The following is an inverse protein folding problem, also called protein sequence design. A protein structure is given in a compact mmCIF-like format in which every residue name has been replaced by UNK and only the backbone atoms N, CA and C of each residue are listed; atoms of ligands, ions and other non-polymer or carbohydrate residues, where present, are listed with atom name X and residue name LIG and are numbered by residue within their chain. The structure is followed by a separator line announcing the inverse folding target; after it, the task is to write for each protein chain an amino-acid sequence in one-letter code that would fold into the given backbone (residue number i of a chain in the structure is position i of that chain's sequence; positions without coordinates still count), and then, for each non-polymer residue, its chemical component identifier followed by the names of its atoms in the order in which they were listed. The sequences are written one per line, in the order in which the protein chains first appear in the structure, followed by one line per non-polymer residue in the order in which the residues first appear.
data_IF_073563846111
#
_entry.id   IF_073563846111
#
_cell.length_a   1.000
_cell.length_b   1.000
_cell.length_c   1.000
_cell.angle_alpha   90.00
_cell.angle_beta   90.00
_cell.angle_gamma   90.00
#
_symmetry.space_group_name_H-M   'P 1'
#
loop_
_entity.id
_entity.type
_entity.pdbx_description
1 polymer ?
#
# COMPACT_ATOMS: atom_id res chain seq x y z
N UNK A 1 0.07 -14.00 -9.99
CA UNK A 1 -0.99 -13.03 -9.77
C UNK A 1 -2.14 -13.24 -10.81
N UNK A 2 -3.07 -13.41 -10.52
CA UNK A 2 -4.03 -13.58 -11.24
C UNK A 2 -5.00 -12.68 -10.54
N UNK A 3 -6.16 -11.71 -12.25
CA UNK A 3 -6.53 -10.77 -11.56
C UNK A 3 -7.81 -10.69 -12.82
N UNK A 4 -9.20 -11.09 -12.25
CA UNK A 4 -10.08 -11.51 -12.69
C UNK A 4 -10.58 -13.50 -13.36
N UNK A 5 -9.68 -14.23 -12.71
CA UNK A 5 -9.18 -15.12 -13.69
C UNK A 5 -8.37 -15.27 -14.46
N UNK A 6 -7.62 -14.08 -14.93
CA UNK A 6 -6.34 -14.33 -15.94
C UNK A 6 -5.45 -14.14 -15.83
N UNK A 7 -4.49 -14.76 -16.26
CA UNK A 7 -2.71 -14.30 -15.36
C UNK A 7 -2.43 -14.38 -16.72
N UNK A 8 -1.19 -13.30 -16.32
CA UNK A 8 0.08 -12.66 -17.26
C UNK A 8 1.16 -12.42 -17.03
N UNK A 9 2.46 -13.05 -17.83
CA UNK A 9 3.68 -13.00 -17.46
C UNK A 9 3.98 -11.46 -17.47
N UNK A 10 4.89 -11.24 -16.15
CA UNK A 10 5.57 -9.77 -15.77
C UNK A 10 6.43 -9.87 -15.70
N UNK A 11 7.57 -8.79 -16.34
CA UNK A 11 8.65 -9.10 -16.46
C UNK A 11 9.11 -7.16 -15.63
N UNK A 12 10.14 -7.15 -14.57
CA UNK A 12 10.44 -6.04 -14.24
C UNK A 12 12.10 -6.30 -14.10
N UNK A 13 12.58 -4.92 -14.20
CA UNK A 13 13.85 -4.82 -14.50
C UNK A 13 14.10 -3.65 -13.23
N UNK A 14 14.33 -3.82 -12.55
CA UNK A 14 14.35 -2.53 -11.39
C UNK A 14 14.70 -2.67 -9.96
N UNK A 15 15.23 -2.44 -9.21
CA UNK A 15 15.44 -2.69 -7.80
C UNK A 15 13.63 -2.68 -7.09
N UNK A 16 13.27 -3.74 -6.59
CA UNK A 16 12.47 -3.95 -5.78
C UNK A 16 12.47 -3.92 -4.30
N UNK A 17 11.66 -2.04 -4.24
CA UNK A 17 12.05 -1.18 -2.96
C UNK A 17 11.75 -2.54 -1.93
N UNK A 18 12.38 -2.31 -0.90
CA UNK A 18 12.70 -3.48 0.33
C UNK A 18 11.18 -3.70 1.20
N UNK A 19 10.04 -3.19 0.73
CA UNK A 19 9.18 -3.94 1.17
C UNK A 19 8.27 -5.00 0.51
N UNK A 20 9.31 -5.29 -0.52
CA UNK A 20 8.45 -6.32 -1.68
C UNK A 20 8.72 -7.96 -1.23
N UNK A 21 7.76 -8.16 -0.97
CA UNK A 21 7.75 -9.80 -0.35
C UNK A 21 7.04 -10.66 -1.53
N UNK A 22 7.27 -11.88 -1.48
CA UNK A 22 6.19 -12.98 -1.94
C UNK A 22 5.12 -12.95 -1.61
N UNK A 23 3.85 -13.04 -2.29
CA UNK A 23 2.37 -13.35 -1.71
C UNK A 23 1.83 -12.24 -1.05
N UNK A 24 2.34 -10.79 -1.13
CA UNK A 24 1.60 -9.37 -1.03
C UNK A 24 1.26 -9.13 -2.50
N UNK A 25 -0.26 -8.67 -2.29
CA UNK A 25 -0.51 -7.82 -4.20
C UNK A 25 0.35 -6.77 -3.63
N UNK A 26 0.85 -6.73 -5.35
CA UNK A 26 1.11 -5.17 -5.90
C UNK A 26 0.95 -4.97 -7.00
N UNK A 27 0.79 -3.46 -7.21
CA UNK A 27 0.32 -2.62 -8.38
C UNK A 27 2.25 -2.40 -8.83
N UNK A 28 2.00 -3.03 -11.11
CA UNK A 28 2.96 -3.07 -11.66
C UNK A 28 2.80 -1.68 -12.34
N UNK A 29 3.20 -0.93 -12.51
CA UNK A 29 3.39 0.40 -13.79
C UNK A 29 4.10 -0.23 -14.94
N UNK A 30 3.79 0.23 -16.39
CA UNK A 30 4.71 -0.55 -17.17
C UNK A 30 3.64 -0.54 -18.80
N UNK A 31 4.82 -1.19 -19.62
CA UNK A 31 3.56 -1.27 -21.04
C UNK A 31 3.23 -2.89 -21.07
N UNK A 32 3.14 -3.03 -21.47
CA UNK A 32 2.38 -4.73 -22.63
C UNK A 32 2.92 -4.66 -24.01
N UNK A 33 4.07 -5.60 -23.90
CA UNK A 33 4.73 -5.87 -25.64
C UNK A 33 4.50 -7.69 -25.71
N UNK A 34 4.44 -8.19 -26.90
CA UNK A 34 4.31 -9.67 -27.14
C UNK A 34 3.66 -10.03 -26.01
N UNK A 35 2.37 -9.78 -25.34
CA UNK A 35 2.18 -10.80 -24.70
C UNK A 35 2.72 -10.57 -22.88
N UNK A 36 3.72 -9.86 -23.08
CA UNK A 36 4.45 -9.58 -21.74
C UNK A 36 4.09 -8.24 -21.01
N UNK A 37 4.09 -8.36 -19.68
CA UNK A 37 4.03 -7.01 -19.06
C UNK A 37 5.41 -6.16 -19.22
N UNK A 38 6.27 -5.59 -19.08
CA UNK A 38 7.33 -4.77 -19.01
C UNK A 38 7.01 -3.80 -18.07
N UNK A 39 7.35 -4.13 -16.66
CA UNK A 39 7.10 -3.07 -15.58
C UNK A 39 8.26 -2.16 -15.63
N UNK A 40 7.81 -1.03 -15.41
CA UNK A 40 9.07 0.24 -14.62
C UNK A 40 9.07 0.73 -13.22
N UNK A 41 7.91 0.63 -12.51
CA UNK A 41 7.47 0.90 -11.37
C UNK A 41 6.46 -0.27 -10.59
N UNK A 42 7.20 -0.65 -9.46
CA UNK A 42 6.32 -1.78 -8.21
C UNK A 42 5.85 -0.90 -7.22
N UNK A 43 4.60 -0.99 -6.49
CA UNK A 43 3.69 -0.43 -6.01
C UNK A 43 3.54 -1.67 -4.75
N UNK A 44 3.85 -1.51 -3.58
CA UNK A 44 3.32 -2.60 -2.73
C UNK A 44 2.05 -2.43 -2.15
N UNK A 45 0.66 -3.14 -2.37
CA UNK A 45 -0.39 -2.88 -1.40
C UNK A 45 0.04 -3.33 -0.01
N UNK A 46 0.23 -2.08 0.66
CA UNK A 46 0.47 -2.25 2.14
C UNK A 46 -1.71 -2.03 2.69
N UNK A 47 -2.26 -2.86 3.87
CA UNK A 47 -3.07 -2.79 4.31
C UNK A 47 -2.67 -1.55 5.29
N UNK A 48 -3.48 -0.59 5.15
CA UNK A 48 -3.50 0.84 5.86
C UNK A 48 -3.87 0.27 7.60
N UNK A 49 -3.95 -0.57 7.83
CA UNK A 49 -3.56 -1.34 9.16
C UNK A 49 -3.04 -0.55 9.94
N UNK A 50 -2.70 0.92 10.53
CA UNK A 50 -2.90 1.47 11.85
C UNK A 50 -3.01 0.23 13.13
N UNK A 51 -1.45 -0.44 13.11
CA UNK A 51 -1.98 -0.51 15.11
C UNK A 51 -1.39 0.31 15.83
N UNK A 52 -2.15 1.06 16.73
CA UNK A 52 -1.44 1.83 17.68
C UNK A 52 -0.66 1.03 18.37
N UNK A 53 0.83 1.37 19.05
CA UNK A 53 1.88 0.55 19.89
C UNK A 53 1.42 1.20 20.74
N UNK A 54 0.45 2.02 21.58
CA UNK A 54 -0.03 2.32 22.67
C UNK A 54 -1.37 3.07 22.73
N UNK A 55 -2.47 1.84 22.73
CA UNK A 55 -3.66 1.40 23.10
C UNK A 55 -4.35 2.82 23.88
N UNK A 56 -2.85 2.84 25.30
CA UNK A 56 -3.54 3.24 26.81
C UNK A 56 -3.01 5.14 26.24
N UNK A 57 -2.92 5.96 25.14
CA UNK A 57 -2.52 6.80 25.44
C UNK A 57 -4.01 7.58 24.89
N UNK A 58 -4.88 6.95 24.53
CA UNK A 58 -6.61 7.59 24.40
C UNK A 58 -7.10 7.49 25.34
N UNK A 59 -6.41 6.69 26.75
CA UNK A 59 -7.51 5.88 27.81
C UNK A 59 -7.47 7.46 28.51
N UNK A 60 -6.91 8.47 28.40
CA UNK A 60 -6.83 9.75 29.08
C UNK A 60 -7.20 10.87 28.81
N UNK A 61 -7.86 11.09 27.48
CA UNK A 61 -8.40 12.22 26.75
C UNK A 61 -9.99 12.36 27.04
N UNK A 62 -10.67 12.54 28.60
CA UNK A 62 -11.83 12.76 28.85
C UNK A 62 -12.00 13.56 27.48
N UNK A 63 -14.00 13.43 27.46
CA UNK A 63 -14.46 14.31 26.25
C UNK A 63 -13.86 15.70 26.63
N UNK A 64 -12.93 16.71 26.36
CA UNK A 64 -12.39 17.73 26.45
C UNK A 64 -12.80 18.11 25.27
N UNK A 65 -13.84 19.30 25.06
CA UNK A 65 -14.51 20.19 23.70
C UNK A 65 -13.00 20.97 22.85
N UNK A 66 -12.27 20.12 22.36
CA UNK A 66 -11.07 20.96 21.30
C UNK A 66 -11.47 20.70 20.21
N UNK A 67 -12.81 21.62 19.87
CA UNK A 67 -13.28 22.28 18.75
C UNK A 67 -13.28 23.81 18.60
N UNK A 68 -12.22 24.68 19.47
CA UNK A 68 -12.97 25.79 19.51
C UNK A 68 -11.54 26.52 19.62
N UNK A 69 -10.59 25.83 18.55
CA UNK A 69 -9.03 26.82 18.53
C UNK A 69 -9.21 27.15 17.14
N UNK A 70 -10.34 27.11 16.28
CA UNK A 70 -10.49 27.88 14.97
C UNK A 70 -11.88 28.99 14.75
N UNK A 71 -11.58 30.02 15.85
CA UNK A 71 -12.77 31.09 15.29
C UNK A 71 -11.97 32.00 15.44
N UNK A 72 -11.22 32.55 14.82
CA UNK A 72 -10.84 33.68 14.74
C UNK A 72 -11.94 34.59 14.38
#
# INVERSE_FOLDING_TARGET
MSFGGVTIPVTYDGEPGGIFKECIPVVVHGILTDGVFLGDRVEVKHSNDYKADNPDRMKNEGSTSEGTACSQ
#
